data_IF_474265523519
#
_entry.id   IF_474265523519
#
_cell.length_a   1.000
_cell.length_b   1.000
_cell.length_c   1.000
_cell.angle_alpha   90.00
_cell.angle_beta   90.00
_cell.angle_gamma   90.00
#
_symmetry.space_group_name_H-M   'P 1'
#
loop_
_entity.id
_entity.type
_entity.pdbx_description
1 polymer ?
#
# COMPACT_ATOMS: atom_id res chain seq x y z
N UNK A 1 -12.22 65.25 -31.64
CA UNK A 1 -12.77 63.52 -31.90
C UNK A 1 -12.79 62.71 -30.50
N UNK A 2 -13.59 63.23 -29.33
CA UNK A 2 -13.74 62.46 -28.50
C UNK A 2 -14.62 61.35 -29.22
N UNK A 3 -14.46 59.82 -28.97
CA UNK A 3 -15.68 58.99 -29.42
C UNK A 3 -15.48 57.56 -28.99
N UNK A 4 -13.91 57.32 -29.43
CA UNK A 4 -13.70 56.05 -29.93
C UNK A 4 -12.51 55.27 -29.06
N UNK A 5 -12.92 55.47 -27.30
CA UNK A 5 -11.58 54.80 -26.70
C UNK A 5 -12.34 54.45 -25.39
N UNK A 6 -13.68 53.96 -25.30
CA UNK A 6 -14.73 53.26 -24.24
C UNK A 6 -15.13 52.33 -24.95
N UNK A 7 -15.03 51.62 -26.21
CA UNK A 7 -15.71 50.05 -26.41
C UNK A 7 -14.72 49.12 -26.25
N UNK A 8 -13.79 49.02 -25.65
CA UNK A 8 -12.70 47.98 -25.57
C UNK A 8 -12.45 47.20 -23.73
N UNK A 9 -13.07 48.27 -22.92
CA UNK A 9 -13.34 47.77 -21.62
C UNK A 9 -14.97 47.41 -21.10
N UNK A 10 -15.59 47.64 -21.95
CA UNK A 10 -16.73 46.93 -21.40
C UNK A 10 -17.45 45.25 -21.72
N UNK A 11 -15.97 44.69 -22.53
CA UNK A 11 -16.14 43.19 -22.74
C UNK A 11 -15.31 42.36 -22.13
N UNK A 12 -14.49 43.05 -21.18
CA UNK A 12 -13.78 42.04 -19.87
C UNK A 12 -14.81 42.52 -18.19
N UNK A 13 -15.48 43.14 -18.29
CA UNK A 13 -16.68 42.94 -17.42
C UNK A 13 -17.80 42.03 -17.22
N UNK A 14 -17.85 41.37 -18.31
CA UNK A 14 -19.08 40.20 -17.92
C UNK A 14 -18.73 39.14 -18.14
N UNK A 15 -17.33 38.80 -18.38
CA UNK A 15 -16.64 36.97 -17.36
C UNK A 15 -16.52 36.99 -16.33
N UNK A 16 -16.59 38.17 -15.54
CA UNK A 16 -16.76 38.13 -13.71
C UNK A 16 -17.95 37.55 -13.63
N UNK A 17 -19.20 38.33 -14.16
CA UNK A 17 -20.58 38.10 -13.74
C UNK A 17 -21.29 36.82 -14.03
N UNK A 18 -20.93 36.12 -14.51
CA UNK A 18 -21.30 34.88 -15.30
C UNK A 18 -20.86 33.59 -14.27
N UNK A 19 -20.12 33.95 -12.90
CA UNK A 19 -19.34 33.24 -12.44
C UNK A 19 -20.39 32.93 -11.19
N UNK A 20 -21.58 33.58 -10.89
CA UNK A 20 -21.89 34.13 -9.77
C UNK A 20 -23.45 33.70 -9.93
N UNK A 21 -23.81 32.73 -11.09
CA UNK A 21 -25.20 32.25 -11.37
C UNK A 21 -25.27 30.27 -11.81
N UNK A 22 -24.08 29.98 -11.71
CA UNK A 22 -23.99 28.88 -11.51
C UNK A 22 -24.25 28.02 -9.83
N UNK A 23 -25.60 27.11 -9.74
CA UNK A 23 -25.81 27.05 -8.10
C UNK A 23 -24.56 26.31 -7.53
N UNK A 24 -23.90 26.93 -6.59
CA UNK A 24 -22.86 26.72 -5.52
C UNK A 24 -23.21 25.38 -5.57
N UNK A 25 -22.49 24.55 -6.41
CA UNK A 25 -22.58 22.97 -6.23
C UNK A 25 -21.42 23.19 -5.09
N UNK A 26 -21.47 22.70 -3.36
CA UNK A 26 -20.85 22.90 -2.77
C UNK A 26 -19.79 21.71 -3.17
N UNK A 27 -18.46 22.28 -3.05
CA UNK A 27 -17.25 21.26 -3.35
C UNK A 27 -17.17 20.26 -2.52
N UNK A 28 -17.49 19.00 -2.78
CA UNK A 28 -17.50 18.68 -1.71
C UNK A 28 -16.48 18.62 -0.81
N UNK A 29 -16.46 17.79 0.91
CA UNK A 29 -16.18 18.14 1.95
C UNK A 29 -14.11 17.80 1.48
N UNK A 30 -14.31 16.49 0.46
CA UNK A 30 -12.69 15.64 0.32
C UNK A 30 -12.03 16.46 -0.57
N UNK A 31 -12.58 17.82 -1.40
CA UNK A 31 -11.66 18.78 -1.66
C UNK A 31 -10.79 19.74 -1.28
N UNK A 32 -11.74 20.32 -0.16
CA UNK A 32 -10.92 21.32 0.88
C UNK A 32 -10.02 20.41 1.79
N UNK A 33 -9.52 19.11 1.57
CA UNK A 33 -8.95 18.29 2.46
C UNK A 33 -8.30 17.79 1.60
N UNK A 34 -8.11 17.55 0.03
CA UNK A 34 -7.09 17.19 -0.67
C UNK A 34 -6.07 18.33 -1.78
N UNK A 35 -6.46 19.83 -1.13
CA UNK A 35 -5.88 20.87 -1.49
C UNK A 35 -4.72 20.79 -0.14
N UNK A 36 -5.01 20.96 0.88
CA UNK A 36 -4.54 21.20 2.54
C UNK A 36 -3.32 19.91 2.01
N UNK A 37 -3.40 18.78 1.82
CA UNK A 37 -2.55 17.67 1.56
C UNK A 37 -1.59 17.55 0.52
N UNK A 38 -2.00 18.04 -0.85
CA UNK A 38 -0.98 18.14 -1.85
C UNK A 38 0.30 18.95 -1.30
N UNK A 39 0.14 19.93 -0.37
CA UNK A 39 0.80 21.01 -0.16
C UNK A 39 2.28 20.47 0.88
N UNK A 40 1.90 19.29 1.57
CA UNK A 40 2.43 18.51 2.02
C UNK A 40 3.25 17.26 1.72
N UNK A 41 3.35 17.15 0.08
CA UNK A 41 4.32 16.00 -0.27
C UNK A 41 5.68 16.86 -0.69
N UNK A 42 5.84 17.73 -0.37
CA UNK A 42 7.79 18.15 -0.62
C UNK A 42 8.09 17.26 -0.01
N UNK A 43 9.74 17.12 -0.42
CA UNK A 43 10.70 16.47 0.15
C UNK A 43 10.56 15.19 -0.16
N UNK A 44 9.87 14.15 -0.80
CA UNK A 44 10.33 12.79 -1.53
C UNK A 44 11.80 12.51 -1.19
N UNK A 45 12.58 11.55 -1.58
CA UNK A 45 13.79 10.52 -1.75
C UNK A 45 13.31 10.31 -3.38
N UNK A 46 12.12 10.25 -3.84
CA UNK A 46 11.95 9.66 -5.16
C UNK A 46 11.03 10.39 -6.11
N UNK A 47 11.63 11.63 -5.97
CA UNK A 47 10.48 12.77 -6.50
C UNK A 47 10.48 12.66 -8.37
N UNK A 48 11.64 12.15 -8.78
CA UNK A 48 11.56 11.62 -10.27
C UNK A 48 10.23 10.38 -10.31
N UNK A 49 10.04 9.61 -9.41
CA UNK A 49 9.80 8.41 -9.20
C UNK A 49 8.04 9.11 -9.25
N UNK A 50 7.68 10.11 -8.54
CA UNK A 50 6.43 10.36 -8.11
C UNK A 50 5.86 11.52 -9.38
N UNK A 51 6.90 12.21 -9.35
CA UNK A 51 6.09 13.31 -10.74
C UNK A 51 5.89 12.45 -12.30
N UNK A 52 6.46 10.59 -12.69
CA UNK A 52 6.15 10.40 -13.50
C UNK A 52 5.01 9.45 -13.05
N UNK A 53 4.79 8.53 -11.98
CA UNK A 53 3.45 7.57 -11.63
C UNK A 53 2.20 8.35 -11.40
N UNK A 54 2.84 9.46 -10.38
CA UNK A 54 1.62 10.18 -9.83
C UNK A 54 0.51 10.63 -10.79
N UNK A 55 0.24 11.29 -11.72
CA UNK A 55 -0.61 11.36 -12.89
C UNK A 55 -1.76 10.95 -13.52
N UNK A 56 -0.98 9.21 -13.47
CA UNK A 56 -1.30 8.33 -14.17
C UNK A 56 -1.84 7.52 -13.37
N UNK A 57 -1.57 7.47 -12.60
CA UNK A 57 -2.41 6.52 -10.99
C UNK A 57 -3.24 7.50 -10.37
N UNK A 58 -2.98 8.59 -10.37
CA UNK A 58 -4.29 9.96 -9.88
C UNK A 58 -5.59 9.94 -11.21
N UNK A 59 -5.27 9.51 -12.13
CA UNK A 59 -6.61 8.58 -12.96
C UNK A 59 -6.82 7.86 -12.93
N UNK A 60 -6.01 6.82 -12.96
CA UNK A 60 -6.54 5.52 -12.71
C UNK A 60 -7.46 5.17 -11.43
N UNK A 61 -7.20 5.98 -10.23
CA UNK A 61 -8.01 5.90 -8.85
C UNK A 61 -9.49 6.47 -9.06
N UNK A 62 -9.07 7.75 -9.95
CA UNK A 62 -10.59 9.04 -10.13
C UNK A 62 -10.98 7.74 -10.90
N UNK A 63 -10.69 7.38 -12.20
CA UNK A 63 -11.86 6.24 -12.87
C UNK A 63 -12.31 4.59 -12.05
N UNK A 64 -11.58 4.75 -10.89
CA UNK A 64 -12.47 3.50 -9.85
C UNK A 64 -13.19 4.13 -9.05
N UNK A 65 -13.50 5.07 -9.16
CA UNK A 65 -13.70 6.15 -7.73
C UNK A 65 -13.21 6.38 -6.38
N UNK A 66 -11.79 5.87 -6.89
CA UNK A 66 -10.65 6.15 -5.48
C UNK A 66 -10.11 7.68 -5.39
N UNK A 67 -9.44 8.13 -4.18
CA UNK A 67 -9.03 9.57 -4.42
C UNK A 67 -6.83 8.76 -3.83
N UNK A 68 -5.99 9.62 -4.12
CA UNK A 68 -4.60 9.74 -3.69
C UNK A 68 -4.88 10.59 -2.84
N UNK A 69 -4.41 9.21 -1.27
CA UNK A 69 -4.31 9.98 0.06
C UNK A 69 -5.56 9.48 0.89
N UNK A 70 -6.31 8.63 0.36
CA UNK A 70 -7.51 8.16 1.06
C UNK A 70 -6.32 6.56 1.71
N UNK A 71 -7.15 6.30 3.25
CA UNK A 71 -6.07 5.64 3.64
C UNK A 71 -6.04 3.73 3.14
N UNK A 72 -4.99 3.57 2.99
CA UNK A 72 -4.42 2.16 2.58
C UNK A 72 -4.84 1.04 2.76
N UNK A 73 -5.28 -0.07 2.38
CA UNK A 73 -4.62 -1.21 3.33
C UNK A 73 -3.95 -2.41 2.29
N UNK A 74 -3.15 -3.01 2.82
CA UNK A 74 -2.36 -3.86 2.00
C UNK A 74 -2.39 -5.50 2.41
N UNK A 75 -2.60 -6.29 1.24
CA UNK A 75 -2.99 -8.32 1.66
C UNK A 75 -1.84 -8.58 0.92
N UNK A 76 -1.21 -9.44 1.45
CA UNK A 76 0.38 -10.42 0.75
C UNK A 76 -0.33 -11.72 0.62
N UNK A 77 -0.06 -12.47 -0.17
CA UNK A 77 -0.62 -13.70 -0.26
C UNK A 77 0.70 -14.86 -0.88
N UNK A 78 1.45 -15.17 -0.17
CA UNK A 78 2.64 -15.78 -0.76
C UNK A 78 2.65 -16.89 -1.69
N UNK A 79 1.45 -18.01 -1.31
CA UNK A 79 1.32 -19.08 -2.62
C UNK A 79 0.68 -18.65 -3.59
N UNK A 80 -0.13 -17.57 -4.11
CA UNK A 80 -0.83 -16.80 -4.66
C UNK A 80 0.27 -16.09 -5.69
N UNK A 81 1.46 -15.62 -4.71
CA UNK A 81 2.25 -14.46 -5.14
C UNK A 81 1.74 -13.70 -5.80
N UNK A 82 0.74 -12.73 -4.94
CA UNK A 82 0.07 -11.43 -5.31
C UNK A 82 0.31 -10.45 -4.30
N UNK A 83 0.42 -9.26 -4.01
CA UNK A 83 -0.51 -8.23 -2.95
C UNK A 83 -1.59 -7.49 -3.52
N UNK A 84 -2.67 -7.11 -2.71
CA UNK A 84 -3.89 -6.70 -3.21
C UNK A 84 -3.12 -5.25 -2.12
N UNK A 85 -4.23 -3.86 -3.11
CA UNK A 85 -4.35 -2.36 -2.66
C UNK A 85 -5.88 -2.40 -2.54
N UNK A 86 -6.03 -2.11 -1.52
CA UNK A 86 -7.12 -1.73 -1.15
C UNK A 86 -7.72 -0.09 -0.45
N UNK A 87 -8.10 0.56 -1.27
CA UNK A 87 -8.23 1.86 -1.08
C UNK A 87 -9.32 2.26 0.01
N UNK A 88 -9.83 3.24 0.80
CA UNK A 88 -11.09 3.44 1.50
C UNK A 88 -11.74 4.42 0.23
N UNK A 89 -13.19 3.79 0.44
CA UNK A 89 -14.12 4.26 -0.26
C UNK A 89 -15.37 4.26 0.83
N UNK A 90 -15.58 5.90 1.05
CA UNK A 90 -17.02 6.12 1.74
C UNK A 90 -16.51 5.37 3.20
N UNK A 91 -17.58 4.10 3.39
CA UNK A 91 -17.24 3.67 5.05
C UNK A 91 -16.47 2.24 4.44
N UNK A 92 -15.84 2.07 3.35
CA UNK A 92 -15.36 0.69 3.01
C UNK A 92 -14.09 0.61 2.51
N UNK A 93 -13.39 -0.47 2.35
CA UNK A 93 -12.46 -0.57 1.55
C UNK A 93 -13.02 -1.43 0.07
N UNK A 94 -12.27 -0.52 -1.16
CA UNK A 94 -12.48 -1.50 -2.29
C UNK A 94 -11.03 -1.80 -2.92
N UNK A 95 -11.01 -3.04 -3.37
CA UNK A 95 -9.42 -3.19 -4.04
C UNK A 95 -9.45 -2.29 -5.02
N UNK A 96 -8.49 -1.84 -5.28
CA UNK A 96 -8.09 -0.63 -6.39
C UNK A 96 -7.37 -2.04 -7.51
N UNK A 97 -6.31 -2.50 -7.25
CA UNK A 97 -5.35 -3.37 -7.55
C UNK A 97 -4.85 -4.88 -7.12
N UNK A 98 -3.71 -5.61 -8.04
CA UNK A 98 -3.22 -6.28 -7.25
C UNK A 98 -1.76 -6.24 -8.24
N UNK A 99 -1.10 -6.73 -7.84
CA UNK A 99 0.47 -6.44 -8.21
C UNK A 99 0.96 -8.04 -8.01
N UNK A 100 2.02 -8.78 -9.20
CA UNK A 100 2.17 -9.95 -8.58
C UNK A 100 4.01 -9.88 -8.57
N UNK A 101 4.18 -10.83 -7.76
CA UNK A 101 5.73 -11.33 -7.37
C UNK A 101 6.39 -11.22 -8.57
N UNK A 102 7.96 -11.05 -8.32
CA UNK A 102 8.14 -11.13 -10.25
C UNK A 102 8.64 -12.44 -10.35
N UNK A 103 8.89 -13.12 -11.29
CA UNK A 103 8.79 -14.55 -11.45
C UNK A 103 10.20 -15.15 -10.86
N UNK A 104 10.48 -16.14 -10.17
CA UNK A 104 11.70 -16.80 -9.53
C UNK A 104 12.58 -16.81 -10.92
N UNK A 105 12.74 -16.80 -12.03
CA UNK A 105 13.42 -17.08 -13.48
C UNK A 105 13.89 -15.65 -13.26
N UNK A 106 13.10 -14.88 -12.91
CA UNK A 106 13.79 -13.23 -12.53
C UNK A 106 14.80 -12.67 -11.76
N UNK A 107 14.51 -13.48 -10.43
CA UNK A 107 15.30 -13.62 -9.23
C UNK A 107 16.75 -14.08 -9.75
N UNK A 108 16.87 -15.05 -10.79
CA UNK A 108 18.11 -16.09 -10.95
C UNK A 108 18.42 -15.54 -11.47
N UNK A 109 18.17 -15.38 -12.49
CA UNK A 109 18.95 -14.45 -13.54
C UNK A 109 19.88 -13.18 -13.28
N UNK A 110 19.08 -12.07 -12.47
CA UNK A 110 19.94 -11.05 -11.11
C UNK A 110 20.48 -12.09 -10.42
N UNK A 111 20.25 -13.03 -9.94
CA UNK A 111 21.70 -13.07 -8.99
C UNK A 111 22.77 -14.05 -9.91
N UNK A 112 22.29 -14.55 -10.82
CA UNK A 112 23.59 -14.93 -11.95
C UNK A 112 24.70 -14.26 -12.21
N UNK A 113 23.50 -12.32 -12.73
CA UNK A 113 24.78 -11.37 -13.36
C UNK A 113 25.51 -11.18 -12.16
N UNK A 114 25.21 -11.38 -10.97
CA UNK A 114 25.98 -10.72 -9.96
C UNK A 114 27.07 -11.29 -8.81
N UNK A 115 27.03 -12.72 -9.19
CA UNK A 115 27.18 -13.56 -8.35
C UNK A 115 28.60 -14.44 -9.09
N UNK A 116 29.95 -14.57 -8.74
CA UNK A 116 30.90 -15.10 -9.02
C UNK A 116 31.34 -16.54 -8.20
N UNK A 117 30.25 -17.02 -7.97
CA UNK A 117 30.36 -18.24 -6.58
C UNK A 117 29.48 -19.05 -7.36
N UNK A 118 29.44 -20.67 -7.50
CA UNK A 118 29.16 -21.95 -7.46
C UNK A 118 27.93 -22.31 -5.87
N UNK A 119 27.08 -21.79 -5.76
CA UNK A 119 26.07 -22.52 -5.15
C UNK A 119 24.60 -22.48 -5.47
N UNK A 120 24.93 -23.38 -6.36
CA UNK A 120 23.03 -23.95 -6.65
C UNK A 120 22.09 -24.73 -6.08
N UNK A 121 22.76 -24.35 -4.89
CA UNK A 121 21.76 -24.53 -3.73
C UNK A 121 20.35 -23.94 -4.19
N UNK A 122 19.00 -24.53 -4.14
CA UNK A 122 17.58 -24.55 -4.22
C UNK A 122 17.58 -22.93 -3.69
N UNK A 123 17.41 -22.05 -4.73
CA UNK A 123 17.04 -21.02 -4.69
C UNK A 123 15.50 -21.12 -3.81
N UNK A 124 15.26 -21.11 -3.25
CA UNK A 124 14.16 -21.39 -1.85
C UNK A 124 13.91 -19.30 -2.11
N UNK A 125 12.33 -19.38 -3.03
CA UNK A 125 11.91 -17.88 -2.77
C UNK A 125 11.90 -17.24 -2.33
N UNK A 126 13.40 -16.09 -1.88
CA UNK A 126 13.48 -15.99 -0.51
C UNK A 126 12.95 -15.43 0.44
N UNK A 127 12.72 -15.85 1.44
CA UNK A 127 11.39 -15.37 2.60
C UNK A 127 10.61 -14.67 2.61
N UNK A 128 9.03 -14.79 1.54
CA UNK A 128 8.26 -14.22 1.66
C UNK A 128 8.20 -13.92 3.40
N UNK A 129 7.52 -12.72 3.37
CA UNK A 129 6.67 -12.27 4.89
C UNK A 129 6.44 -13.76 5.51
N UNK A 130 6.56 -13.51 6.93
CA UNK A 130 6.02 -15.09 7.33
C UNK A 130 4.59 -14.26 7.74
N UNK A 131 3.85 -15.55 8.06
CA UNK A 131 2.36 -15.39 8.01
C UNK A 131 1.97 -14.45 9.31
N UNK A 132 1.17 -13.23 8.75
CA UNK A 132 0.97 -12.71 10.10
C UNK A 132 0.24 -11.13 9.81
N UNK A 133 0.11 -10.36 10.87
CA UNK A 133 -0.25 -8.80 10.56
C UNK A 133 1.11 -8.04 11.07
N UNK A 134 1.06 -6.76 9.58
CA UNK A 134 2.35 -6.03 9.76
C UNK A 134 1.56 -4.39 9.80
N UNK A 135 2.31 -3.65 10.13
CA UNK A 135 2.15 -2.31 9.87
C UNK A 135 3.15 -1.77 8.79
N UNK A 136 2.79 -0.31 8.43
CA UNK A 136 3.39 0.53 7.69
C UNK A 136 3.49 1.95 8.52
N UNK A 137 4.83 2.52 8.62
CA UNK A 137 4.42 3.48 8.79
C UNK A 137 5.84 4.55 7.90
N UNK A 138 6.24 6.12 7.98
CA UNK A 138 6.77 6.57 6.88
C UNK A 138 7.91 6.08 7.66
N UNK A 139 8.55 5.94 8.70
CA UNK A 139 10.10 5.03 8.69
C UNK A 139 10.32 4.10 8.15
N UNK A 140 8.96 3.12 7.90
CA UNK A 140 9.92 2.10 6.67
C UNK A 140 9.39 2.19 4.95
N UNK A 141 9.68 3.91 4.87
CA UNK A 141 9.91 4.25 3.25
C UNK A 141 11.03 3.85 2.94
N UNK A 142 11.95 3.40 2.14
CA UNK A 142 13.30 4.02 1.63
C UNK A 142 13.18 3.78 0.05
N UNK A 143 12.90 5.54 -0.07
CA UNK A 143 12.93 5.97 -1.25
C UNK A 143 14.36 5.71 -2.66
N UNK A 144 15.33 5.52 -1.50
CA UNK A 144 16.62 5.61 -2.28
C UNK A 144 17.20 3.92 -2.07
N UNK A 145 16.38 3.15 -2.12
CA UNK A 145 16.51 1.89 -1.72
C UNK A 145 17.32 1.73 -2.77
N UNK A 146 18.60 0.43 -2.69
CA UNK A 146 19.22 -0.25 -4.06
C UNK A 146 18.37 -0.84 -4.70
N UNK A 147 17.42 -1.57 -4.14
CA UNK A 147 16.39 -2.42 -4.08
C UNK A 147 15.70 -1.69 -5.79
N UNK A 148 15.93 -0.41 -5.91
CA UNK A 148 14.53 1.07 -6.55
C UNK A 148 13.80 1.67 -5.48
N UNK A 149 12.74 0.45 -4.99
CA UNK A 149 12.01 0.91 -3.48
C UNK A 149 11.77 0.11 -2.61
N UNK A 150 11.88 0.11 -1.71
CA UNK A 150 11.69 -0.90 -0.71
C UNK A 150 10.62 0.15 0.72
N UNK A 151 9.60 -1.09 1.18
CA UNK A 151 8.85 -0.36 2.11
C UNK A 151 8.84 -1.67 3.29
N UNK A 152 9.50 -1.67 4.07
CA UNK A 152 9.88 -2.23 5.15
C UNK A 152 7.89 -2.82 6.17
N UNK A 153 8.05 -3.97 6.02
CA UNK A 153 6.86 -4.40 6.95
C UNK A 153 7.12 -4.69 8.53
N UNK A 154 6.60 -3.88 9.39
CA UNK A 154 6.31 -4.57 10.81
C UNK A 154 5.89 -4.94 11.39
N UNK A 155 6.13 -6.15 12.05
CA UNK A 155 5.25 -7.01 12.55
C UNK A 155 4.70 -6.77 13.46
N UNK A 156 3.38 -7.05 13.56
CA UNK A 156 2.76 -6.88 15.28
C UNK A 156 3.02 -7.93 16.19
N UNK A 157 3.00 -6.98 17.12
CA UNK A 157 3.65 -7.69 18.63
C UNK A 157 2.85 -7.68 19.80
N UNK A 158 2.90 -8.75 20.56
CA UNK A 158 2.10 -8.75 21.71
C UNK A 158 2.68 -7.70 22.86
N UNK A 159 3.86 -6.76 22.28
CA UNK A 159 4.42 -5.85 23.12
C UNK A 159 5.66 -6.64 24.48
N UNK A 160 5.45 -7.92 24.29
CA UNK A 160 6.10 -8.45 25.55
C UNK A 160 7.45 -7.63 25.30
N UNK A 161 8.66 -7.37 26.02
CA UNK A 161 10.02 -7.06 25.55
C UNK A 161 10.34 -7.78 24.73
N UNK A 162 10.48 -9.47 25.43
CA UNK A 162 11.66 -10.40 24.44
C UNK A 162 10.94 -10.62 23.14
N UNK A 163 9.81 -10.02 22.57
CA UNK A 163 9.52 -10.45 21.08
C UNK A 163 9.92 -8.69 21.27
N UNK A 164 9.65 -7.94 21.35
CA UNK A 164 10.10 -6.44 20.69
C UNK A 164 11.67 -6.37 20.90
N UNK A 165 12.58 -7.16 21.68
CA UNK A 165 13.86 -7.08 20.98
C UNK A 165 14.67 -8.25 20.07
N UNK A 166 13.64 -9.84 20.02
CA UNK A 166 13.85 -10.32 19.14
C UNK A 166 13.64 -9.77 17.34
N UNK A 167 12.03 -8.60 17.23
CA UNK A 167 11.92 -8.47 16.73
C UNK A 167 13.36 -7.38 16.01
N UNK A 168 13.90 -6.70 16.93
CA UNK A 168 14.66 -5.29 16.56
C UNK A 168 15.94 -6.13 16.03
N UNK A 169 16.14 -7.28 16.42
CA UNK A 169 17.75 -7.93 15.94
C UNK A 169 17.76 -8.63 14.94
N UNK A 170 16.06 -8.98 13.75
CA UNK A 170 15.90 -9.70 13.15
C UNK A 170 15.41 -9.03 11.86
N UNK A 171 16.42 -9.45 10.70
CA UNK A 171 15.80 -8.00 9.92
C UNK A 171 14.24 -8.02 9.03
N UNK A 172 13.51 -7.30 8.98
CA UNK A 172 12.01 -7.06 8.74
C UNK A 172 12.18 -7.53 7.76
N UNK A 173 11.18 -8.18 7.14
CA UNK A 173 10.71 -8.33 5.37
C UNK A 173 10.54 -6.97 5.10
N UNK A 174 10.47 -7.01 3.76
CA UNK A 174 9.75 -5.97 2.62
C UNK A 174 9.28 -5.86 1.30
N UNK A 175 8.04 -5.21 1.05
CA UNK A 175 8.02 -5.35 -0.48
C UNK A 175 9.25 -4.52 -1.08
N UNK A 176 9.78 -4.52 -2.17
CA UNK A 176 10.92 -4.41 -2.72
C UNK A 176 11.18 -3.97 -4.13
N UNK A 177 11.65 -3.37 -5.25
CA UNK A 177 11.69 -3.33 -6.42
C UNK A 177 12.93 -4.23 -7.20
N UNK A 178 13.06 -4.10 -8.16
CA UNK A 178 14.36 -4.62 -9.22
C UNK A 178 14.34 -5.94 -9.37
N UNK A 179 13.77 -7.00 -8.68
CA UNK A 179 13.69 -8.42 -9.14
C UNK A 179 14.49 -9.05 -8.74
N UNK A 180 15.76 -8.33 -7.71
CA UNK A 180 17.35 -9.03 -7.67
C UNK A 180 17.07 -9.91 -5.96
N UNK A 181 17.60 -10.70 -5.83
CA UNK A 181 18.47 -10.95 -4.33
C UNK A 181 17.46 -11.86 -3.93
N UNK A 182 17.74 -12.68 -2.84
CA UNK A 182 17.20 -13.85 -2.16
C UNK A 182 16.54 -12.72 -0.87
N UNK A 183 15.10 -13.08 -1.01
CA UNK A 183 14.80 -12.47 0.35
C UNK A 183 13.72 -11.33 -0.06
N UNK A 184 12.26 -11.62 1.33
CA UNK A 184 10.92 -9.94 0.87
C UNK A 184 10.32 -10.45 -0.03
N UNK A 185 9.22 -9.69 -0.57
CA UNK A 185 8.15 -9.87 -1.85
C UNK A 185 9.07 -8.82 -2.91
N UNK A 186 9.43 -9.46 -3.74
CA UNK A 186 10.07 -8.48 -4.79
C UNK A 186 8.88 -8.09 -5.79
N UNK A 187 8.92 -7.45 -6.00
CA UNK A 187 7.87 -6.57 -7.46
C UNK A 187 8.81 -5.97 -8.41
N UNK A 188 8.19 -5.97 -9.69
CA UNK A 188 8.51 -5.57 -10.76
C UNK A 188 8.47 -3.34 -10.30
N UNK A 189 10.08 -3.02 -10.92
CA UNK A 189 9.57 -1.53 -10.69
C UNK A 189 8.54 -0.90 -11.02
N UNK A 190 7.67 -1.20 -12.28
CA UNK A 190 6.52 -1.06 -12.78
C UNK A 190 5.30 -0.83 -11.61
N UNK A 191 5.41 -1.97 -10.62
CA UNK A 191 4.88 -2.30 -10.04
C UNK A 191 5.10 -1.72 -8.10
N UNK A 192 5.95 -1.87 -7.84
CA UNK A 192 6.12 -1.36 -6.98
C UNK A 192 5.78 0.05 -6.43
N UNK A 193 6.39 1.16 -7.61
CA UNK A 193 6.41 2.39 -7.41
C UNK A 193 4.67 3.19 -7.15
N UNK A 194 3.54 2.35 -8.35
CA UNK A 194 2.67 2.89 -7.65
C UNK A 194 2.22 2.41 -6.29
N UNK A 195 2.36 1.25 -5.81
CA UNK A 195 2.32 0.99 -4.38
C UNK A 195 3.19 1.79 -3.38
N UNK A 196 4.45 2.09 -3.53
CA UNK A 196 4.72 2.92 -2.54
C UNK A 196 4.11 4.36 -2.87
N UNK A 197 3.57 5.13 -3.80
CA UNK A 197 2.85 6.56 -3.74
C UNK A 197 1.67 6.19 -3.21
N UNK A 198 0.65 5.20 -3.45
CA UNK A 198 -0.12 4.86 -2.20
C UNK A 198 -0.60 4.55 -0.80
N UNK A 199 1.43 4.35 -0.71
CA UNK A 199 1.39 3.92 0.95
C UNK A 199 1.46 5.28 0.96
N UNK A 200 2.51 6.24 1.05
CA UNK A 200 3.57 7.57 1.67
C UNK A 200 1.88 8.46 1.46
N UNK A 201 1.48 8.84 0.08
CA UNK A 201 0.30 9.56 0.17
C UNK A 201 -0.76 9.24 1.16
N UNK A 202 -0.72 8.14 1.54
CA UNK A 202 -2.29 8.01 2.34
C UNK A 202 -1.59 8.36 3.88
N UNK A 203 -0.43 8.15 4.26
CA UNK A 203 0.73 8.85 5.41
C UNK A 203 0.66 10.04 5.77
N UNK A 204 1.10 10.54 4.68
CA UNK A 204 1.37 11.80 4.65
C UNK A 204 -0.12 12.50 4.77
N UNK A 205 -0.76 12.20 4.26
CA UNK A 205 -2.89 12.54 4.18
C UNK A 205 -2.91 11.68 5.59
N UNK A 206 -2.52 11.69 6.53
CA UNK A 206 -2.92 11.68 8.06
C UNK A 206 -3.49 10.07 8.75
N UNK A 207 -2.98 8.83 7.60
CA UNK A 207 -2.91 7.97 8.10
C UNK A 207 -1.76 7.59 8.96
N UNK A 208 -2.66 7.00 10.03
CA UNK A 208 -0.62 6.84 11.05
C UNK A 208 -0.04 5.74 10.77
N UNK A 209 -0.94 4.49 10.25
CA UNK A 209 -0.19 3.20 9.86
C UNK A 209 -1.04 2.83 9.04
N UNK A 210 -0.10 2.36 7.85
CA UNK A 210 -0.86 1.19 6.66
C UNK A 210 -0.92 0.01 7.28
N UNK A 211 -2.23 -0.89 7.11
CA UNK A 211 -2.02 -2.26 7.89
C UNK A 211 -1.88 -3.10 7.01
N UNK A 212 -0.97 -4.22 6.86
CA UNK A 212 -0.45 -5.37 6.19
C UNK A 212 -1.07 -6.49 6.82
N UNK A 213 -1.31 -7.20 5.85
CA UNK A 213 -1.62 -9.01 6.09
C UNK A 213 -1.13 -9.58 5.62
N UNK A 214 -0.76 -10.99 5.55
CA UNK A 214 0.09 -11.32 4.99
C UNK A 214 -0.82 -12.99 5.40
N UNK A 215 -0.68 -14.06 4.45
CA UNK A 215 -1.90 -14.60 4.10
C UNK A 215 -0.91 -15.86 3.53
N UNK A 216 -1.20 -17.28 3.80
CA UNK A 216 -0.57 -18.40 2.75
C UNK A 216 -1.54 -17.91 1.63
N UNK A 217 -2.53 -18.36 1.46
CA UNK A 217 -3.27 -18.19 0.11
C UNK A 217 -5.07 -17.46 0.42
N UNK A 218 -5.43 -17.40 -0.58
CA UNK A 218 -6.88 -16.64 -0.51
C UNK A 218 -7.71 -17.69 -0.24
N UNK A 219 -8.77 -17.94 0.65
CA UNK A 219 -9.77 -18.71 1.16
C UNK A 219 -10.96 -17.98 0.48
N UNK A 220 -11.99 -18.91 0.23
CA UNK A 220 -12.91 -18.99 -0.13
C UNK A 220 -14.09 -18.79 0.93
N UNK A 221 -14.98 -17.86 1.22
CA UNK A 221 -15.71 -17.62 2.40
C UNK A 221 -16.64 -19.14 2.68
N UNK A 222 -16.99 -19.59 1.88
CA UNK A 222 -17.87 -20.92 1.97
C UNK A 222 -17.05 -22.13 2.36
N UNK A 223 -15.73 -21.90 2.57
CA UNK A 223 -14.87 -23.36 3.19
C UNK A 223 -15.05 -23.13 4.46
N UNK A 224 -15.67 -23.69 5.19
CA UNK A 224 -15.63 -23.26 6.86
C UNK A 224 -14.81 -24.01 7.28
N UNK A 225 -14.44 -25.26 6.69
CA UNK A 225 -13.07 -26.18 7.09
C UNK A 225 -12.00 -25.04 7.54
N UNK A 226 -11.50 -24.81 6.42
CA UNK A 226 -10.17 -23.75 5.89
C UNK A 226 -9.99 -22.54 6.58
N UNK A 227 -11.38 -21.72 7.18
CA UNK A 227 -11.16 -20.72 8.24
C UNK A 227 -10.82 -21.92 9.73
N UNK A 228 -11.26 -22.65 9.90
CA UNK A 228 -11.50 -23.47 10.71
C UNK A 228 -9.92 -24.21 11.69
N UNK A 229 -8.69 -24.08 10.47
CA UNK A 229 -7.70 -25.06 10.24
C UNK A 229 -7.31 -24.42 11.71
N UNK A 230 -7.05 -23.64 12.51
CA UNK A 230 -6.91 -23.24 13.87
C UNK A 230 -7.22 -24.39 15.02
N UNK A 231 -8.25 -25.59 14.89
CA UNK A 231 -7.75 -26.97 15.83
C UNK A 231 -6.78 -27.59 16.07
N UNK A 232 -5.64 -27.78 15.16
CA UNK A 232 -4.61 -28.60 15.70
C UNK A 232 -3.30 -28.12 15.47
N UNK A 233 -2.92 -28.34 16.64
CA UNK A 233 -0.92 -27.97 17.04
C UNK A 233 -0.30 -27.72 15.78
N UNK A 234 0.31 -26.26 16.35
CA UNK A 234 1.35 -25.87 15.34
C UNK A 234 1.10 -24.89 13.97
N UNK A 235 0.21 -24.31 14.07
CA UNK A 235 -0.36 -23.19 13.05
C UNK A 235 1.23 -22.03 13.20
N UNK A 236 1.68 -21.75 12.11
CA UNK A 236 2.54 -20.50 12.81
C UNK A 236 2.31 -18.91 12.98
N UNK A 237 0.95 -19.21 12.98
CA UNK A 237 -0.02 -17.36 13.21
C UNK A 237 -1.15 -17.55 13.50
N UNK A 238 -1.30 -18.21 15.09
CA UNK A 238 -2.52 -18.44 15.56
C UNK A 238 -3.64 -17.44 15.36
N UNK A 239 -4.81 -17.61 14.98
CA UNK A 239 -6.36 -16.28 14.90
C UNK A 239 -6.06 -15.77 13.74
N UNK A 240 -5.22 -15.81 12.76
CA UNK A 240 -4.65 -15.09 11.45
C UNK A 240 -5.69 -15.35 10.60
N UNK A 241 -6.40 -15.94 10.59
CA UNK A 241 -8.05 -16.40 9.54
C UNK A 241 -9.15 -16.11 10.17
N UNK A 242 -9.10 -15.80 11.48
CA UNK A 242 -10.15 -14.72 11.89
C UNK A 242 -10.25 -13.26 11.46
N UNK A 243 -8.39 -12.95 11.29
CA UNK A 243 -8.40 -11.34 10.57
C UNK A 243 -9.15 -11.50 9.43
N UNK A 244 -8.64 -12.75 8.76
CA UNK A 244 -8.88 -12.76 7.08
C UNK A 244 -10.48 -13.02 7.01
N UNK A 245 -11.70 -13.24 8.01
CA UNK A 245 -12.92 -13.14 7.86
C UNK A 245 -13.35 -12.41 8.10
N UNK A 246 -13.01 -11.81 9.27
CA UNK A 246 -13.48 -10.07 9.39
C UNK A 246 -13.50 -9.25 9.00
N UNK A 247 -12.05 -9.23 7.65
CA UNK A 247 -12.32 -8.41 6.48
C UNK A 247 -12.81 -8.66 5.93
N UNK A 248 -13.21 -9.92 5.24
CA UNK A 248 -13.77 -10.56 3.85
C UNK A 248 -15.18 -9.97 4.45
N UNK A 249 -16.13 -9.95 5.43
CA UNK A 249 -17.26 -10.03 6.14
C UNK A 249 -17.98 -7.93 5.67
N UNK A 250 -16.61 -7.37 6.15
CA UNK A 250 -17.14 -5.89 6.42
C UNK A 250 -16.37 -5.22 5.27
N UNK A 251 -15.63 -5.59 4.84
CA UNK A 251 -14.71 -4.73 4.11
C UNK A 251 -14.39 -3.37 4.55
N UNK A 252 -14.10 -3.57 6.01
CA UNK A 252 -13.13 -3.07 6.91
C UNK A 252 -11.58 -3.61 7.40
N UNK A 253 -10.84 -3.29 7.61
CA UNK A 253 -9.67 -3.67 8.11
C UNK A 253 -9.91 -3.86 9.27
N UNK A 254 -9.94 -5.11 9.81
CA UNK A 254 -9.73 -4.96 11.67
C UNK A 254 -9.03 -4.30 12.26
N UNK A 255 -9.33 -3.74 13.54
CA UNK A 255 -8.26 -3.79 14.78
C UNK A 255 -7.64 -5.13 15.41
N UNK A 256 -6.44 -5.57 14.93
CA UNK A 256 -5.87 -6.92 16.02
C UNK A 256 -4.92 -6.00 16.89
N UNK A 257 -5.18 -7.19 17.84
CA UNK A 257 -4.18 -7.09 18.72
C UNK A 257 -3.71 -8.79 18.62
N UNK A 258 -2.50 -9.07 19.38
CA UNK A 258 -1.44 -10.28 19.12
C UNK A 258 -1.86 -10.32 21.33
N UNK A 259 -2.01 -11.54 21.70
CA UNK A 259 -1.79 -11.89 22.72
C UNK A 259 -1.87 -13.49 22.69
N UNK A 260 -0.38 -13.86 23.93
CA UNK A 260 -0.33 -15.07 23.82
C UNK A 260 -0.15 -15.85 22.60
N UNK A 261 0.75 -14.99 21.82
CA UNK A 261 1.00 -15.70 20.67
C UNK A 261 0.02 -15.81 19.54
N UNK A 262 -1.59 -15.52 19.72
CA UNK A 262 -2.40 -15.54 19.17
C UNK A 262 -3.13 -14.34 18.92
N UNK A 263 -3.66 -14.08 17.17
CA UNK A 263 -3.94 -12.71 16.73
C UNK A 263 -5.71 -13.00 17.35
N UNK A 264 -6.05 -11.56 17.39
CA UNK A 264 -7.62 -11.49 18.16
C UNK A 264 -7.97 -10.05 17.37
N UNK A 265 -9.43 -10.79 16.67
CA UNK A 265 -10.35 -9.21 15.93
C UNK A 265 -10.94 -8.59 16.83
N UNK A 266 -11.15 -7.26 17.43
CA UNK A 266 -11.75 -6.62 17.95
C UNK A 266 -13.80 -6.35 17.41
#
# INVERSE_FOLDING_TARGET
MRAKLFATIALIGIGAAGYTLLPYTPVPGYFNDFTSRVSSLAGFGAENIRDRVLPDLEAELSNADLAIGAPVFVRVFNADRDVEIWLKANNRYRMFTRYNFCDADAITRASDANSSTTDAATATVGNAAELGVYHVTRDDLSPSSPHHLEIALTPLTSGSPEEMAEQAQTARPALRGNCEGTGGIALENSDIEPVYMLIDTALRAGQAQVPVHVFEKRQNMDDAVTLTEDAFASVPAPGLYDVYAAFERTRIPPEVHKTDGRYQVN
#
